data_IF_403391581503
#
_entry.id   IF_403391581503
#
_cell.length_a   1.000
_cell.length_b   1.000
_cell.length_c   1.000
_cell.angle_alpha   90.00
_cell.angle_beta   90.00
_cell.angle_gamma   90.00
#
_symmetry.space_group_name_H-M   'P 1'
#
loop_
_entity.id
_entity.type
_entity.pdbx_description
1 polymer ?
#
# COMPACT_ATOMS: atom_id res chain seq x y z
N UNK A 1 -1.48 19.99 25.44
CA UNK A 1 -1.38 18.85 24.39
C UNK A 1 -2.20 19.14 23.43
N UNK A 2 -1.60 18.98 21.84
CA UNK A 2 -1.92 18.82 20.64
C UNK A 2 -2.30 16.91 21.03
N UNK A 3 -3.44 16.41 20.78
CA UNK A 3 -3.72 14.96 20.47
C UNK A 3 -3.10 14.52 19.24
N UNK A 4 -1.93 13.59 18.87
CA UNK A 4 -1.80 13.16 18.00
C UNK A 4 -2.46 12.52 17.70
N UNK A 5 -2.64 12.45 16.29
CA UNK A 5 -4.25 11.49 15.27
C UNK A 5 -3.75 10.07 15.50
N UNK A 6 -4.29 9.25 15.61
CA UNK A 6 -4.29 7.56 15.50
C UNK A 6 -4.92 7.14 14.33
N UNK A 7 -4.16 6.21 13.58
CA UNK A 7 -4.68 5.83 12.25
C UNK A 7 -4.21 4.14 12.72
N UNK A 8 -4.92 3.67 11.17
CA UNK A 8 -4.73 2.17 11.17
C UNK A 8 -4.99 2.13 9.33
N UNK A 9 -3.14 1.74 9.60
CA UNK A 9 -3.27 1.66 7.70
C UNK A 9 -3.01 0.00 7.38
N UNK A 10 -3.35 -0.14 6.45
CA UNK A 10 -2.86 -1.36 6.10
C UNK A 10 -2.27 -1.51 4.46
N UNK A 11 -1.46 -2.18 3.76
CA UNK A 11 -1.07 -2.76 2.67
C UNK A 11 -1.79 -4.00 2.22
N UNK A 12 -1.76 -3.90 0.93
CA UNK A 12 -2.10 -5.69 0.51
C UNK A 12 -2.08 -5.70 -1.05
N UNK A 13 -1.34 -5.98 -1.52
CA UNK A 13 -1.28 -6.50 -2.88
C UNK A 13 -2.47 -7.72 -3.26
N UNK A 14 -3.10 -6.83 -3.90
CA UNK A 14 -4.60 -7.89 -4.55
C UNK A 14 -4.37 -8.89 -5.44
N UNK A 15 -3.33 -9.11 -6.23
CA UNK A 15 -3.05 -9.83 -6.92
C UNK A 15 -4.33 -9.96 -8.18
N UNK A 16 -4.35 -8.81 -8.65
CA UNK A 16 -5.43 -8.72 -9.73
C UNK A 16 -6.78 -9.20 -9.20
N UNK A 17 -7.18 -9.27 -7.97
CA UNK A 17 -8.44 -10.25 -7.66
C UNK A 17 -8.30 -11.78 -7.78
N UNK A 18 -6.91 -12.48 -7.96
CA UNK A 18 -7.07 -13.96 -8.19
C UNK A 18 -6.43 -14.44 -7.22
N UNK A 19 -7.02 -15.29 -6.01
CA UNK A 19 -6.67 -16.03 -5.54
C UNK A 19 -5.72 -17.48 -5.53
N UNK A 20 -5.02 -17.81 -4.42
CA UNK A 20 -4.43 -18.68 -4.61
C UNK A 20 -4.94 -20.14 -4.88
N UNK A 21 -6.75 -19.84 -5.18
CA UNK A 21 -7.14 -21.29 -6.27
C UNK A 21 -7.60 -21.05 -7.63
N UNK A 22 -6.74 -19.96 -7.98
CA UNK A 22 -6.93 -19.31 -9.55
C UNK A 22 -7.84 -18.52 -10.10
N UNK A 23 -9.23 -18.37 -9.01
CA UNK A 23 -10.39 -18.05 -8.99
C UNK A 23 -9.99 -16.67 -8.85
N UNK A 24 -10.82 -15.38 -9.79
CA UNK A 24 -10.78 -14.34 -9.28
C UNK A 24 -11.73 -13.79 -8.67
N UNK A 25 -11.63 -13.28 -7.93
CA UNK A 25 -13.15 -12.89 -6.99
C UNK A 25 -12.72 -11.51 -6.44
N UNK A 26 -13.00 -10.21 -6.49
CA UNK A 26 -12.91 -9.14 -6.11
C UNK A 26 -13.87 -9.26 -4.63
N UNK A 27 -15.05 -9.50 -4.78
CA UNK A 27 -15.92 -9.28 -3.32
C UNK A 27 -14.97 -9.97 -2.09
N UNK A 28 -14.44 -11.19 -2.23
CA UNK A 28 -13.49 -12.03 -1.50
C UNK A 28 -12.00 -10.67 -1.18
N UNK A 29 -12.01 -9.96 -1.99
CA UNK A 29 -10.47 -9.18 -1.23
C UNK A 29 -11.44 -7.87 -0.83
N UNK A 30 -12.62 -7.84 -1.19
CA UNK A 30 -12.71 -6.41 0.01
C UNK A 30 -13.91 -6.93 1.35
N UNK A 31 -14.28 -8.73 1.29
CA UNK A 31 -14.49 -9.16 2.49
C UNK A 31 -13.14 -8.96 3.28
N UNK A 32 -12.05 -9.52 2.96
CA UNK A 32 -10.51 -9.11 3.79
C UNK A 32 -10.50 -7.62 3.82
N UNK A 33 -10.47 -7.04 3.18
CA UNK A 33 -10.41 -5.15 3.54
C UNK A 33 -11.25 -4.67 4.53
N UNK A 34 -12.63 -5.50 4.62
CA UNK A 34 -13.03 -4.78 5.62
C UNK A 34 -13.32 -5.37 6.88
N UNK A 35 -12.81 -6.71 7.26
CA UNK A 35 -12.28 -7.41 7.87
C UNK A 35 -11.39 -7.17 8.87
N UNK A 36 -10.29 -6.24 8.19
CA UNK A 36 -8.83 -5.48 8.27
C UNK A 36 -9.23 -4.29 9.42
N UNK A 37 -10.24 -3.71 8.47
CA UNK A 37 -11.09 -2.67 9.29
C UNK A 37 -10.06 -1.05 9.35
N UNK A 38 -9.09 -1.14 8.68
CA UNK A 38 -8.32 -0.11 8.38
C UNK A 38 -8.54 1.24 8.09
N UNK A 39 -8.20 2.19 8.41
CA UNK A 39 -8.81 3.79 8.15
C UNK A 39 -8.41 3.98 6.52
N UNK A 40 -7.07 3.60 6.37
CA UNK A 40 -6.57 4.10 4.88
C UNK A 40 -5.94 2.45 4.54
N UNK A 41 -6.51 1.68 3.50
CA UNK A 41 -6.06 1.19 2.90
C UNK A 41 -5.36 1.30 1.11
N UNK A 42 -3.97 1.00 1.28
CA UNK A 42 -3.20 0.62 0.21
C UNK A 42 -3.05 -0.31 -0.75
N UNK A 43 -3.70 -0.56 -2.18
CA UNK A 43 -3.38 -1.75 -2.94
C UNK A 43 -2.39 -1.66 -3.53
N UNK A 44 -1.84 -2.97 -3.76
CA UNK A 44 -0.96 -3.36 -4.98
C UNK A 44 -1.79 -4.15 -6.10
N UNK A 45 -1.44 -3.90 -7.20
CA UNK A 45 -1.99 -5.00 -8.34
C UNK A 45 -3.44 -4.85 -8.30
N UNK A 46 -3.81 -3.78 -7.95
CA UNK A 46 -5.22 -3.70 -8.22
C UNK A 46 -5.78 -3.18 -10.11
N UNK A 47 -5.02 -3.20 -10.86
CA UNK A 47 -5.31 -2.72 -12.01
C UNK A 47 -4.63 -3.91 -12.73
N UNK A 48 -4.96 -4.31 -13.72
CA UNK A 48 -4.46 -5.18 -14.83
C UNK A 48 -3.10 -4.36 -15.30
N UNK A 49 -2.04 -5.09 -15.77
CA UNK A 49 -0.60 -4.95 -16.56
C UNK A 49 -0.75 -4.35 -17.90
N UNK A 50 -2.03 -4.72 -18.77
CA UNK A 50 -1.56 -4.51 -19.91
C UNK A 50 -2.79 -3.53 -21.08
N UNK A 51 -2.80 -3.23 -21.66
CA UNK A 51 -3.70 -2.36 -22.59
C UNK A 51 -4.18 -1.10 -21.78
N UNK A 52 -5.72 -0.80 -21.38
CA UNK A 52 -5.84 0.59 -20.71
C UNK A 52 -5.82 0.19 -19.30
N UNK A 53 -5.29 -0.70 -18.66
CA UNK A 53 -5.24 -1.18 -17.66
C UNK A 53 -6.69 -0.81 -16.61
N UNK A 54 -6.96 -1.91 -16.99
CA UNK A 54 -8.52 -1.85 -16.29
C UNK A 54 -8.45 -2.14 -14.81
N UNK A 55 -9.60 -1.71 -14.33
CA UNK A 55 -9.57 -2.21 -12.54
C UNK A 55 -9.75 -4.00 -12.72
N UNK A 56 -9.05 -4.68 -12.00
CA UNK A 56 -9.45 -5.42 -11.14
C UNK A 56 -10.62 -5.50 -10.06
N UNK A 57 -10.97 -4.84 -9.24
CA UNK A 57 -11.98 -4.53 -8.34
C UNK A 57 -12.33 -2.79 -8.56
N UNK A 58 -14.38 -3.61 -9.40
CA UNK A 58 -14.39 -2.67 -9.72
C UNK A 58 -15.54 -1.47 -8.55
N UNK A 59 -15.40 -0.37 -9.34
CA UNK A 59 -15.40 1.14 -7.97
C UNK A 59 -16.97 0.83 -7.51
N UNK A 60 -18.10 -0.10 -8.68
CA UNK A 60 -19.16 -0.15 -7.77
C UNK A 60 -19.26 -1.13 -6.73
N UNK A 61 -18.40 -2.25 -6.81
CA UNK A 61 -18.59 -2.88 -5.93
C UNK A 61 -17.74 -2.28 -4.76
N UNK A 62 -16.59 -1.64 -4.46
CA UNK A 62 -16.13 -0.77 -3.39
C UNK A 62 -17.09 -0.02 -3.18
N UNK A 63 -17.93 0.70 -3.64
CA UNK A 63 -19.36 1.47 -2.77
C UNK A 63 -20.01 0.49 -2.17
N UNK A 64 -20.33 -0.70 -2.99
CA UNK A 64 -21.72 -1.69 -2.83
C UNK A 64 -21.42 -2.59 -1.55
N UNK A 65 -20.07 -2.63 -1.64
CA UNK A 65 -19.50 -4.08 -0.16
C UNK A 65 -18.91 -3.48 0.66
N UNK A 66 -18.12 -2.01 0.88
CA UNK A 66 -17.48 -1.56 1.38
C UNK A 66 -17.75 0.06 1.83
N UNK A 67 -16.75 0.34 3.27
CA UNK A 67 -17.43 1.82 3.33
C UNK A 67 -15.91 2.43 3.35
N UNK A 68 -16.02 2.21 2.26
CA UNK A 68 -14.48 2.80 1.44
C UNK A 68 -14.95 3.91 0.40
N UNK A 69 -13.89 4.94 0.29
CA UNK A 69 -13.81 6.07 -0.76
C UNK A 69 -12.36 5.67 -1.81
N UNK A 70 -12.90 5.56 -2.67
CA UNK A 70 -11.27 5.32 -3.84
C UNK A 70 -10.81 6.96 -3.91
N UNK A 71 -9.83 6.88 -3.69
CA UNK A 71 -9.16 8.68 -4.15
C UNK A 71 -8.75 8.48 -5.68
N UNK A 72 -9.21 9.30 -6.08
CA UNK A 72 -9.26 9.87 -7.71
C UNK A 72 -7.11 9.88 -8.22
N UNK A 73 -7.00 8.97 -8.04
CA UNK A 73 -5.54 8.50 -9.16
C UNK A 73 -5.20 8.08 -10.42
N UNK A 74 -6.45 7.41 -10.86
CA UNK A 74 -6.55 7.21 -11.70
C UNK A 74 -6.19 7.64 -13.09
N UNK A 75 -5.57 7.92 -14.04
CA UNK A 75 -5.85 9.29 -15.17
C UNK A 75 -6.35 8.76 -16.21
N UNK A 76 -7.35 7.48 -16.16
CA UNK A 76 -8.21 7.11 -16.97
C UNK A 76 -9.59 6.52 -16.40
N UNK A 77 -10.66 6.52 -17.44
CA UNK A 77 -12.22 6.09 -16.39
C UNK A 77 -12.07 4.81 -16.37
N UNK A 78 -11.16 3.57 -16.83
CA UNK A 78 -11.58 2.42 -16.51
C UNK A 78 -10.37 1.43 -15.28
N UNK A 79 -9.75 2.40 -14.58
CA UNK A 79 -8.44 2.34 -13.92
C UNK A 79 -8.89 2.33 -12.58
N UNK A 80 -8.55 1.62 -11.38
CA UNK A 80 -8.56 2.12 -9.66
C UNK A 80 -7.84 3.27 -9.58
N UNK A 81 -6.49 2.82 -9.71
CA UNK A 81 -5.91 3.85 -9.38
C UNK A 81 -4.68 4.26 -10.79
N UNK A 82 -2.84 3.67 -10.54
CA UNK A 82 -2.04 4.23 -11.49
C UNK A 82 -0.91 3.39 -11.32
N UNK A 83 -0.85 2.49 -12.47
CA UNK A 83 0.40 1.59 -12.44
C UNK A 83 -0.05 0.30 -11.17
N UNK A 84 -0.93 0.29 -10.97
CA UNK A 84 -1.60 -0.65 -10.24
C UNK A 84 -1.70 -0.43 -8.84
N UNK A 85 -1.28 0.50 -8.31
CA UNK A 85 -1.49 1.38 -6.74
C UNK A 85 -2.78 1.86 -6.83
N UNK A 86 -3.39 1.64 -5.85
CA UNK A 86 -4.81 2.64 -5.48
C UNK A 86 -4.69 2.71 -3.79
N UNK A 87 -5.19 3.81 -3.37
CA UNK A 87 -5.59 4.09 -1.91
C UNK A 87 -6.97 4.28 -1.72
N UNK A 88 -7.59 3.43 -1.01
CA UNK A 88 -8.91 3.51 -0.19
C UNK A 88 -8.94 4.46 1.23
N UNK A 89 -9.64 5.52 1.40
CA UNK A 89 -10.12 6.03 2.36
C UNK A 89 -11.46 5.37 2.87
N UNK A 90 -11.44 5.34 4.46
CA UNK A 90 -12.16 5.32 5.11
C UNK A 90 -13.62 6.26 5.13
N UNK A 91 -14.37 6.18 4.60
CA UNK A 91 -15.98 7.33 4.13
C UNK A 91 -15.96 8.64 5.20
N UNK A 92 -15.05 8.23 6.33
CA UNK A 92 -14.78 9.80 7.46
C UNK A 92 -13.72 10.34 7.19
N UNK A 93 -12.46 9.73 6.35
CA UNK A 93 -11.56 10.45 5.83
C UNK A 93 -11.65 11.48 4.43
N UNK A 94 -11.32 12.40 4.51
CA UNK A 94 -11.13 13.24 3.15
C UNK A 94 -8.88 13.56 2.70
N UNK A 95 -8.98 13.50 1.98
CA UNK A 95 -7.44 14.11 1.72
C UNK A 95 -7.51 15.37 0.56
N UNK A 96 -6.71 16.23 1.04
CA UNK A 96 -6.51 17.71 1.02
C UNK A 96 -5.76 17.28 -0.56
N UNK A 97 -4.68 16.78 -0.73
CA UNK A 97 -4.05 16.75 -2.08
C UNK A 97 -3.94 15.13 -1.91
N UNK A 98 -4.10 14.75 -3.83
CA UNK A 98 -3.47 12.96 -3.82
C UNK A 98 -2.61 13.49 -5.56
N UNK A 99 -1.38 12.60 -5.73
CA UNK A 99 -0.80 12.53 -6.87
C UNK A 99 -0.28 11.25 -7.18
N UNK A 100 0.75 11.55 -7.92
CA UNK A 100 1.73 10.46 -8.83
C UNK A 100 3.30 10.80 -8.23
N UNK A 101 4.11 9.67 -7.94
CA UNK A 101 5.67 9.81 -8.25
C UNK A 101 5.62 9.00 -9.34
N UNK A 102 6.56 9.40 -10.40
CA UNK A 102 7.07 8.83 -11.97
C UNK A 102 8.51 7.55 -11.00
N UNK A 103 8.44 6.39 -11.22
CA UNK A 103 9.62 5.31 -10.58
C UNK A 103 10.35 5.17 -11.97
N UNK A 104 11.49 5.30 -11.48
CA UNK A 104 12.37 4.46 -13.09
C UNK A 104 12.66 3.00 -12.86
N UNK A 105 12.48 2.90 -14.17
CA UNK A 105 12.38 0.87 -14.39
C UNK A 105 12.21 0.17 -15.72
N UNK A 106 12.51 -0.78 -15.76
CA UNK A 106 12.26 -1.54 -17.12
C UNK A 106 10.87 -1.79 -17.07
N UNK A 107 10.29 -2.53 -15.74
CA UNK A 107 8.85 -2.46 -15.88
C UNK A 107 8.09 -1.20 -15.30
N UNK A 108 7.04 -0.85 -16.20
CA UNK A 108 6.16 0.78 -15.81
C UNK A 108 5.71 0.40 -14.58
N UNK A 109 6.46 1.12 -13.51
CA UNK A 109 6.13 1.12 -12.12
C UNK A 109 5.73 2.80 -11.49
N UNK A 110 5.23 2.62 -10.60
CA UNK A 110 4.86 4.12 -10.39
C UNK A 110 4.75 4.22 -8.21
N UNK A 111 4.61 5.38 -8.08
CA UNK A 111 3.77 5.29 -6.56
C UNK A 111 2.51 6.28 -7.10
N UNK A 112 1.85 6.40 -5.73
CA UNK A 112 0.74 7.62 -5.63
C UNK A 112 1.12 7.89 -3.96
N UNK A 113 0.26 9.17 -4.04
CA UNK A 113 -0.09 9.44 -2.75
C UNK A 113 -0.88 10.28 -2.33
N UNK A 114 -1.44 10.09 -1.16
CA UNK A 114 -2.73 11.31 -0.47
C UNK A 114 -1.98 12.22 0.52
N UNK A 115 -2.59 13.45 0.80
CA UNK A 115 -2.45 13.99 1.76
C UNK A 115 -3.10 14.61 2.70
N UNK A 116 -2.99 14.44 4.16
CA UNK A 116 -4.57 14.62 4.84
C UNK A 116 -3.97 15.35 6.05
N UNK A 117 -4.35 16.32 6.68
CA UNK A 117 -3.72 16.80 7.88
C UNK A 117 -3.11 16.99 8.64
N UNK A 118 -1.94 17.44 7.71
CA UNK A 118 0.07 17.15 7.51
C UNK A 118 0.30 15.59 7.48
N UNK A 119 -0.48 14.76 7.04
CA UNK A 119 -0.03 13.50 6.72
C UNK A 119 0.07 13.34 5.29
N UNK A 120 0.92 12.87 5.06
CA UNK A 120 1.19 12.20 3.46
C UNK A 120 1.51 10.55 3.22
N UNK A 121 0.61 10.06 2.78
CA UNK A 121 0.84 8.71 2.48
C UNK A 121 1.13 8.20 1.50
N UNK A 122 1.82 7.74 0.88
CA UNK A 122 2.50 6.76 0.01
C UNK A 122 2.22 5.48 -0.66
N UNK A 123 1.53 5.22 -1.58
CA UNK A 123 1.18 3.77 -2.00
C UNK A 123 2.44 3.31 -2.93
N UNK A 124 2.68 1.84 -2.97
CA UNK A 124 3.48 1.82 -3.59
C UNK A 124 3.83 0.20 -3.94
N UNK A 125 4.75 -0.35 -5.22
CA UNK A 125 4.72 -1.51 -5.62
C UNK A 125 6.07 -1.56 -6.20
N UNK A 126 7.27 -1.86 -5.56
CA UNK A 126 8.55 -1.79 -6.31
C UNK A 126 8.55 -2.64 -6.99
N UNK A 127 10.11 -3.03 -8.07
CA UNK A 127 10.70 -3.78 -8.99
C UNK A 127 11.31 -4.87 -8.00
N UNK A 128 11.02 -6.12 -8.83
CA UNK A 128 12.15 -7.38 -8.42
C UNK A 128 13.28 -7.42 -8.15
N UNK A 129 14.31 -6.42 -9.62
CA UNK A 129 15.74 -6.56 -9.22
C UNK A 129 16.29 -4.97 -8.68
N UNK A 130 16.90 -5.41 -7.77
CA UNK A 130 17.45 -4.70 -6.54
C UNK A 130 17.77 -3.28 -7.15
N UNK A 131 18.37 -3.19 -8.15
CA UNK A 131 19.25 -1.70 -8.59
C UNK A 131 17.99 -0.90 -9.01
N UNK A 132 16.89 -1.69 -9.34
CA UNK A 132 15.62 -0.40 -9.95
C UNK A 132 14.71 -0.15 -8.17
N UNK A 133 14.90 -1.29 -7.41
CA UNK A 133 14.71 -0.66 -6.13
C UNK A 133 14.63 0.01 -5.65
N UNK A 134 16.33 0.39 -5.51
CA UNK A 134 17.37 1.29 -4.85
C UNK A 134 16.94 2.57 -5.37
N UNK A 135 16.58 2.79 -6.71
CA UNK A 135 16.65 3.76 -7.49
C UNK A 135 14.94 4.23 -7.12
N UNK A 136 14.43 3.57 -7.36
CA UNK A 136 12.99 3.57 -7.25
C UNK A 136 12.61 4.36 -5.84
N UNK A 137 13.20 3.76 -4.90
CA UNK A 137 13.27 4.17 -3.30
C UNK A 137 13.34 5.39 -3.09
N UNK A 138 14.70 5.85 -3.59
CA UNK A 138 15.40 7.26 -3.75
C UNK A 138 14.42 8.07 -4.63
N UNK A 139 14.16 7.60 -5.64
CA UNK A 139 12.75 8.48 -6.54
C UNK A 139 11.85 8.93 -5.43
N UNK A 140 11.55 8.28 -4.04
CA UNK A 140 10.13 8.42 -3.50
C UNK A 140 10.80 9.37 -2.52
N UNK A 141 11.81 9.19 -2.42
CA UNK A 141 12.87 10.52 -1.17
C UNK A 141 13.09 11.55 -1.71
N UNK A 142 13.65 11.87 -2.98
CA UNK A 142 13.45 12.74 -3.61
C UNK A 142 12.58 14.16 -3.72
N UNK A 143 11.09 13.34 -3.91
CA UNK A 143 9.61 13.60 -4.06
C UNK A 143 9.13 14.08 -2.97
N UNK A 144 9.18 13.25 -1.95
CA UNK A 144 8.66 14.10 -0.46
C UNK A 144 9.63 14.48 0.05
N UNK A 145 10.90 14.72 0.02
CA UNK A 145 11.82 15.80 0.46
C UNK A 145 11.67 16.92 0.53
N UNK A 146 11.39 18.16 1.49
CA UNK A 146 11.80 17.88 3.21
C UNK A 146 11.33 17.40 3.96
N UNK A 147 9.92 17.18 3.64
CA UNK A 147 8.71 16.61 4.05
C UNK A 147 8.65 15.06 4.23
N UNK A 148 9.92 14.66 4.98
CA UNK A 148 9.79 13.21 5.35
C UNK A 148 9.30 12.56 6.76
N UNK A 149 9.46 14.06 7.67
CA UNK A 149 9.01 13.68 8.71
C UNK A 149 7.75 12.97 9.21
N UNK A 150 6.54 13.59 8.04
CA UNK A 150 5.42 13.36 8.34
C UNK A 150 5.00 12.60 6.99
N UNK A 151 5.42 11.71 6.38
CA UNK A 151 5.29 10.85 5.60
C UNK A 151 5.29 9.39 5.78
N UNK A 152 4.38 8.93 5.68
CA UNK A 152 4.37 7.58 5.46
C UNK A 152 4.30 6.88 4.41
N UNK A 153 4.86 5.42 3.83
CA UNK A 153 5.19 4.73 2.71
C UNK A 153 4.67 3.66 2.87
N UNK A 154 3.68 2.99 2.06
CA UNK A 154 3.09 1.50 2.55
C UNK A 154 3.01 0.76 1.18
N UNK A 155 3.60 -0.40 1.19
CA UNK A 155 3.49 -1.25 -0.39
C UNK A 155 3.98 -2.59 -0.10
N UNK A 156 4.43 -3.37 -1.41
CA UNK A 156 5.37 -4.24 -1.62
C UNK A 156 6.40 -4.24 -1.93
N UNK A 157 7.22 -3.66 -1.07
CA UNK A 157 9.00 -3.17 -1.67
C UNK A 157 9.80 -4.34 -2.15
N UNK A 158 9.35 -5.68 -2.65
CA UNK A 158 9.74 -6.89 -2.93
C UNK A 158 11.44 -6.96 -2.97
N UNK A 159 11.53 -7.25 -1.49
CA UNK A 159 12.37 -6.74 -0.84
C UNK A 159 12.54 -8.44 -0.29
N UNK A 160 13.42 -8.99 -0.39
CA UNK A 160 14.07 -10.51 -0.04
C UNK A 160 14.85 -10.79 0.82
N UNK A 161 15.38 -9.49 1.26
CA UNK A 161 17.05 -10.18 2.28
C UNK A 161 16.34 -9.38 3.68
N UNK A 162 16.45 -10.36 4.55
CA UNK A 162 15.63 -9.90 5.74
C UNK A 162 17.13 -8.69 6.54
N UNK A 163 18.22 -8.26 5.82
CA UNK A 163 19.41 -7.77 5.96
C UNK A 163 20.01 -6.08 5.32
N UNK A 164 19.13 -6.23 4.33
CA UNK A 164 19.63 -5.13 2.85
C UNK A 164 18.39 -5.05 2.45
N UNK A 165 18.74 -3.84 1.73
CA UNK A 165 17.57 -3.78 0.90
C UNK A 165 16.88 -1.97 0.65
N UNK A 166 16.64 -1.49 1.89
CA UNK A 166 15.79 -0.37 2.27
C UNK A 166 16.95 0.64 2.57
N UNK A 167 18.38 0.82 1.92
CA UNK A 167 19.20 1.34 2.39
C UNK A 167 19.19 3.33 2.01
N UNK A 168 18.41 3.77 0.64
CA UNK A 168 17.91 4.66 0.73
C UNK A 168 17.05 5.37 1.47
N UNK A 169 16.20 4.76 2.43
CA UNK A 169 15.25 4.89 3.40
C UNK A 169 16.25 5.37 4.80
N UNK A 170 17.10 4.67 4.97
CA UNK A 170 17.74 4.27 6.31
C UNK A 170 17.94 5.76 7.32
N UNK A 171 18.11 6.68 6.27
CA UNK A 171 18.58 7.86 7.58
C UNK A 171 17.22 9.01 7.85
N UNK A 172 16.15 8.67 6.56
CA UNK A 172 15.05 9.76 7.12
C UNK A 172 14.01 8.78 6.75
N UNK A 173 13.94 7.19 7.43
CA UNK A 173 12.75 6.74 7.59
C UNK A 173 12.97 5.75 8.46
N UNK A 174 11.91 5.12 9.55
CA UNK A 174 12.21 3.89 10.48
C UNK A 174 11.22 2.86 9.43
N UNK A 175 11.82 1.81 9.10
CA UNK A 175 11.53 0.67 7.82
C UNK A 175 10.63 -0.55 9.20
N UNK A 176 9.19 -0.62 8.75
CA UNK A 176 8.55 -1.36 9.40
C UNK A 176 8.36 -2.64 8.76
N UNK A 177 8.34 -4.13 8.64
CA UNK A 177 7.95 -5.68 8.14
C UNK A 177 6.96 -5.95 9.71
N UNK A 178 5.99 -5.97 9.26
CA UNK A 178 5.08 -6.00 10.55
C UNK A 178 4.96 -7.90 10.43
N UNK A 179 5.26 -9.16 9.20
CA UNK A 179 5.94 -10.36 9.75
C UNK A 179 5.42 -10.84 8.14
N UNK A 180 5.46 -12.43 7.96
CA UNK A 180 5.55 -12.88 6.82
C UNK A 180 4.84 -12.72 5.94
N UNK A 181 4.32 -12.34 5.04
CA UNK A 181 3.20 -12.19 4.21
C UNK A 181 2.81 -12.85 2.56
N UNK A 182 4.36 -13.62 2.15
CA UNK A 182 3.79 -14.02 1.38
C UNK A 182 5.19 -15.77 0.93
N UNK A 183 4.75 -16.59 0.64
CA UNK A 183 3.23 -16.69 -0.17
C UNK A 183 1.92 -16.84 0.83
N UNK A 184 0.98 -16.35 0.52
CA UNK A 184 -0.38 -16.10 1.51
C UNK A 184 -0.71 -17.90 2.18
N UNK A 185 -0.57 -18.69 1.69
CA UNK A 185 -0.96 -19.99 1.91
C UNK A 185 0.05 -20.57 2.82
N UNK A 186 1.28 -20.35 2.88
CA UNK A 186 2.59 -20.65 3.35
C UNK A 186 3.35 -19.61 3.50
N UNK A 187 3.63 -18.74 4.36
CA UNK A 187 4.04 -17.29 4.40
C UNK A 187 5.69 -17.70 5.27
N UNK A 188 6.90 -17.50 4.23
CA UNK A 188 8.43 -17.36 4.18
C UNK A 188 8.81 -16.37 4.27
N UNK A 189 8.15 -15.51 3.67
CA UNK A 189 8.85 -13.92 3.69
C UNK A 189 7.96 -13.16 3.67
N UNK A 190 8.93 -11.58 4.13
CA UNK A 190 8.15 -10.45 4.42
C UNK A 190 8.34 -9.23 3.55
N UNK A 191 7.71 -8.93 2.46
CA UNK A 191 7.64 -8.35 0.72
C UNK A 191 6.72 -7.54 1.20
N UNK A 192 5.74 -6.96 2.47
CA UNK A 192 4.91 -6.15 2.28
C UNK A 192 5.58 -5.02 3.87
N UNK A 193 5.64 -4.11 3.56
CA UNK A 193 5.80 -3.45 4.92
C UNK A 193 5.41 -1.91 4.86
N UNK A 194 6.02 -1.06 5.68
CA UNK A 194 5.88 0.10 5.89
C UNK A 194 7.17 1.38 5.98
N UNK A 195 7.66 2.50 5.29
CA UNK A 195 8.26 3.02 5.95
C UNK A 195 8.10 4.33 6.38
N UNK A 196 8.23 4.53 7.59
CA UNK A 196 7.63 6.23 8.42
C UNK A 196 8.44 7.44 9.08
N UNK A 197 8.45 8.86 8.19
CA UNK A 197 9.41 9.37 9.16
C UNK A 197 8.99 9.74 10.77
N UNK A 198 10.00 10.47 11.68
CA UNK A 198 10.35 10.86 12.91
C UNK A 198 9.19 11.03 13.37
N UNK A 199 7.83 12.21 13.01
CA UNK A 199 7.09 11.87 13.48
C UNK A 199 5.46 11.58 13.41
N UNK A 200 5.85 10.06 13.06
CA UNK A 200 5.80 9.01 13.20
C UNK A 200 5.85 8.01 14.24
N UNK A 201 5.05 7.52 14.85
CA UNK A 201 5.57 6.24 15.73
C UNK A 201 4.17 5.22 15.74
N UNK A 202 5.00 3.73 15.62
CA UNK A 202 4.18 2.57 15.45
C UNK A 202 3.32 2.26 17.12
N UNK A 203 1.96 1.71 17.18
CA UNK A 203 1.67 1.47 18.56
C UNK A 203 1.71 0.07 18.31
N UNK A 204 1.32 -0.80 17.21
CA UNK A 204 1.03 -2.11 17.39
C UNK A 204 0.96 -2.36 15.75
N UNK A 205 1.14 -3.19 14.88
CA UNK A 205 1.53 -3.94 13.62
C UNK A 205 0.99 -5.74 13.41
N UNK A 206 1.22 -5.87 12.61
CA UNK A 206 0.71 -7.64 11.80
C UNK A 206 0.07 -7.91 10.87
N UNK A 207 0.27 -9.27 10.94
CA UNK A 207 -0.49 -10.04 9.02
C UNK A 207 -1.64 -10.13 9.68
N UNK A 208 -2.74 -9.78 8.76
CA UNK A 208 -4.33 -10.22 8.48
C UNK A 208 -3.76 -11.38 7.87
N UNK A 209 -4.07 -12.72 8.97
CA UNK A 209 -4.77 -13.94 8.32
C UNK A 209 -5.94 -14.45 8.84
N UNK A 210 -6.73 -14.63 7.91
CA UNK A 210 -8.06 -15.57 7.84
C UNK A 210 -7.90 -16.64 6.63
N UNK A 211 -9.43 -17.52 7.47
CA UNK A 211 -9.59 -18.25 6.29
C UNK A 211 -9.43 -17.92 4.69
N UNK A 212 -10.51 -16.69 4.71
CA UNK A 212 -10.36 -15.31 3.92
C UNK A 212 -9.37 -14.89 3.18
N UNK A 213 -8.33 -14.59 3.74
CA UNK A 213 -7.28 -13.82 3.44
C UNK A 213 -5.95 -14.94 2.94
N UNK A 214 -6.13 -16.15 3.66
CA UNK A 214 -5.38 -17.01 3.27
C UNK A 214 -5.64 -17.56 1.44
N UNK A 215 -6.59 -17.35 1.03
CA UNK A 215 -6.86 -17.79 -0.53
C UNK A 215 -7.15 -16.45 -1.61
N UNK A 216 -7.76 -15.23 -0.80
CA UNK A 216 -7.65 -14.11 -1.80
C UNK A 216 -6.85 -13.93 -2.97
N UNK A 217 -5.71 -13.42 -2.14
CA UNK A 217 -4.29 -13.02 -3.02
C UNK A 217 -3.45 -14.30 -2.63
N UNK A 218 -2.11 -14.16 -3.66
CA UNK A 218 -0.69 -14.54 -2.97
C UNK A 218 -0.30 -14.07 -1.83
N UNK A 219 -0.29 -12.45 -2.03
CA UNK A 219 -0.15 -11.82 -0.39
C UNK A 219 -1.00 -12.03 0.91
N UNK A 220 -0.55 -11.68 1.91
CA UNK A 220 -1.48 -11.89 3.24
C UNK A 220 -1.35 -9.97 3.51
N UNK A 221 -2.61 -9.45 3.62
CA UNK A 221 -1.94 -7.92 4.06
C UNK A 221 -1.74 -8.09 4.85
N UNK A 222 -0.74 -6.40 5.12
CA UNK A 222 -0.16 -6.24 6.62
C UNK A 222 -1.13 -5.14 6.51
N UNK A 223 -1.16 -5.24 8.18
CA UNK A 223 -1.32 -3.47 8.98
C UNK A 223 -0.79 -2.97 9.66
N UNK A 224 -0.62 -1.54 10.10
CA UNK A 224 -0.17 -1.32 11.91
C UNK A 224 -1.13 -0.21 12.12
N UNK A 225 -1.12 0.20 13.31
CA UNK A 225 -1.66 1.49 14.10
C UNK A 225 -0.45 2.39 14.26
N UNK A 226 -0.71 3.92 13.75
CA UNK A 226 0.53 5.20 13.74
C UNK A 226 -0.52 5.50 14.50
N UNK A 227 0.60 6.75 15.54
CA UNK A 227 0.07 7.99 15.77
C UNK A 227 1.30 8.62 15.10
N UNK A 228 0.57 9.81 14.57
CA UNK A 228 0.90 10.77 14.27
C UNK A 228 1.16 12.22 15.06
N UNK A 229 2.67 12.36 15.40
CA UNK A 229 2.58 13.81 16.33
C UNK A 229 2.61 15.12 15.25
N UNK A 230 1.64 15.95 16.19
CA UNK A 230 1.69 17.66 15.25
C UNK A 230 2.53 18.52 15.07
#
# INVERSE_FOLDING_TARGET
MVRGMKLKIASYNVHKAVGGDGRRDPVRILNVINAIDADIVVLQEADYRLGQRPTAIPRSLITQYSRYTVVPLARNSVSLGWHGNAILLRDTLHCTAAGHIELPGLEPRGAVFVEMNGLRVVGTHLGLLRLWRLRQMKSILDHVWPDCSQTLIAGDFNEWSDIRGTEPWENDFSVLYPGRSFPARRPITSLDGFAYGSSISTIDDGVFRDAAASVASDHLPVWANFEVSA
#
